data_IF_611166441640
#
_entry.id   IF_611166441640
#
_cell.length_a   1.000
_cell.length_b   1.000
_cell.length_c   1.000
_cell.angle_alpha   90.00
_cell.angle_beta   90.00
_cell.angle_gamma   90.00
#
_symmetry.space_group_name_H-M   'P 1'
#
loop_
_entity.id
_entity.type
_entity.pdbx_description
1 polymer ?
#
# COMPACT_ATOMS: atom_id res chain seq x y z
N UNK A 1 2.06 -94.83 3.99
CA UNK A 1 2.98 -94.36 4.96
C UNK A 1 2.92 -92.70 4.81
N UNK A 2 3.02 -91.97 5.70
CA UNK A 2 3.09 -90.55 6.29
C UNK A 2 2.61 -89.65 4.82
N UNK A 3 1.85 -88.21 5.18
CA UNK A 3 2.00 -87.51 5.94
C UNK A 3 3.05 -86.44 5.74
N UNK A 4 2.92 -85.13 5.63
CA UNK A 4 1.93 -84.13 5.76
C UNK A 4 2.89 -82.73 4.92
N UNK A 5 1.97 -81.66 4.64
CA UNK A 5 2.01 -80.39 4.87
C UNK A 5 3.31 -78.84 5.23
N UNK A 6 3.35 -78.46 4.60
CA UNK A 6 4.14 -77.04 4.57
C UNK A 6 3.83 -76.04 3.82
N UNK A 7 3.32 -74.79 3.79
CA UNK A 7 3.59 -73.53 3.43
C UNK A 7 4.91 -72.83 3.39
N UNK A 8 5.33 -72.31 2.21
CA UNK A 8 6.36 -71.64 3.09
C UNK A 8 6.08 -69.90 2.33
N UNK A 9 6.04 -68.52 2.22
CA UNK A 9 5.83 -67.76 1.78
C UNK A 9 7.35 -67.37 1.34
N UNK A 10 7.47 -66.28 0.76
CA UNK A 10 8.21 -65.04 0.21
C UNK A 10 8.75 -64.54 -1.12
N UNK A 11 7.99 -63.48 -1.24
CA UNK A 11 8.27 -62.32 -0.20
C UNK A 11 9.37 -61.59 -1.24
N UNK A 12 9.49 -61.08 -2.35
CA UNK A 12 10.33 -60.04 -2.70
C UNK A 12 9.20 -58.69 -3.48
N UNK A 13 9.06 -58.11 -2.39
CA UNK A 13 8.53 -56.98 -2.51
C UNK A 13 9.77 -55.48 -2.70
N UNK A 14 10.70 -55.89 -3.76
CA UNK A 14 11.03 -54.43 -4.25
C UNK A 14 10.09 -53.46 -5.11
N UNK A 15 9.30 -52.69 -3.96
CA UNK A 15 8.90 -51.27 -4.31
C UNK A 15 10.53 -50.55 -4.41
N UNK A 16 11.07 -50.33 -5.46
CA UNK A 16 11.51 -48.97 -6.18
C UNK A 16 10.61 -47.88 -5.80
N UNK A 17 10.95 -47.27 -4.63
CA UNK A 17 10.37 -46.23 -4.19
C UNK A 17 10.52 -44.98 -5.39
N UNK A 18 9.80 -45.42 -6.00
CA UNK A 18 9.20 -44.07 -7.30
C UNK A 18 9.29 -42.65 -6.13
N UNK A 19 10.76 -42.37 -6.05
CA UNK A 19 11.13 -40.66 -5.45
C UNK A 19 10.44 -39.54 -6.83
N UNK A 20 9.60 -39.56 -6.71
CA UNK A 20 9.16 -38.13 -7.59
C UNK A 20 9.05 -37.01 -6.89
N UNK A 21 10.50 -36.81 -6.83
CA UNK A 21 11.20 -35.32 -6.40
C UNK A 21 10.29 -34.37 -7.38
N UNK A 22 8.59 -34.32 -6.85
CA UNK A 22 7.70 -33.29 -7.03
C UNK A 22 8.27 -31.70 -7.44
N UNK A 23 9.12 -31.39 -8.63
CA UNK A 23 9.24 -30.21 -9.20
C UNK A 23 8.55 -29.38 -8.44
N UNK A 24 8.41 -28.88 -7.38
CA UNK A 24 7.71 -27.33 -6.77
C UNK A 24 8.23 -26.70 -8.10
N UNK A 25 7.17 -25.87 -9.04
CA UNK A 25 7.40 -25.25 -10.15
C UNK A 25 8.39 -23.82 -9.17
N UNK A 26 9.21 -23.52 -10.25
CA UNK A 26 10.74 -22.46 -9.60
C UNK A 26 9.42 -21.06 -9.12
N UNK A 27 8.66 -20.85 -9.54
CA UNK A 27 7.72 -19.49 -9.54
C UNK A 27 7.12 -19.83 -7.81
N UNK A 28 6.94 -21.27 -7.75
CA UNK A 28 5.96 -21.89 -6.29
C UNK A 28 7.42 -21.78 -5.09
N UNK A 29 8.32 -21.93 -5.54
CA UNK A 29 9.25 -21.91 -4.68
C UNK A 29 9.96 -20.32 -4.32
N UNK A 30 9.89 -19.98 -5.32
CA UNK A 30 10.53 -18.59 -5.20
C UNK A 30 9.53 -17.52 -4.19
N UNK A 31 7.54 -17.83 -4.59
CA UNK A 31 6.84 -17.20 -3.39
C UNK A 31 7.20 -17.90 -2.32
N UNK A 32 7.57 -19.31 -1.96
CA UNK A 32 7.54 -19.49 -0.72
C UNK A 32 8.57 -18.85 -0.08
N UNK A 33 10.00 -19.00 -0.44
CA UNK A 33 11.06 -18.22 -0.23
C UNK A 33 10.68 -17.00 -0.13
N UNK A 34 9.79 -15.45 -0.50
CA UNK A 34 9.46 -14.34 -0.79
C UNK A 34 8.81 -14.48 0.50
N UNK A 35 7.46 -15.03 1.07
CA UNK A 35 6.78 -15.61 2.09
C UNK A 35 7.72 -16.06 3.31
N UNK A 36 8.30 -16.88 3.58
CA UNK A 36 9.23 -16.98 4.05
C UNK A 36 10.73 -15.82 4.83
N UNK A 37 11.08 -15.12 3.48
CA UNK A 37 11.90 -13.64 4.23
C UNK A 37 10.74 -13.04 4.85
N UNK A 38 9.60 -12.82 4.14
CA UNK A 38 8.61 -11.24 4.97
C UNK A 38 8.32 -11.90 6.18
N UNK A 39 8.55 -13.13 6.70
CA UNK A 39 8.02 -13.77 7.68
C UNK A 39 8.84 -13.33 8.87
N UNK A 40 10.63 -14.00 8.49
CA UNK A 40 11.44 -13.70 8.95
C UNK A 40 12.19 -12.03 9.58
N UNK A 41 11.86 -11.06 8.65
CA UNK A 41 11.76 -9.69 8.46
C UNK A 41 10.52 -9.18 10.02
N UNK A 42 9.56 -9.61 9.56
CA UNK A 42 8.00 -9.50 10.76
C UNK A 42 9.06 -9.96 12.44
N UNK A 43 9.63 -11.14 12.31
CA UNK A 43 9.29 -11.75 13.57
C UNK A 43 10.63 -11.06 14.12
N UNK A 44 11.87 -10.93 13.46
CA UNK A 44 12.72 -10.18 13.60
C UNK A 44 12.65 -8.53 14.07
N UNK A 45 11.25 -8.35 13.70
CA UNK A 45 11.25 -6.72 13.91
C UNK A 45 11.91 -6.16 13.00
N UNK A 46 12.19 -6.09 12.17
CA UNK A 46 13.00 -5.30 11.07
C UNK A 46 12.53 -4.19 10.42
N UNK A 47 13.17 -2.96 10.48
CA UNK A 47 11.96 -1.79 10.56
C UNK A 47 12.06 -1.11 9.01
N UNK A 48 10.88 -0.76 8.20
CA UNK A 48 11.54 0.44 7.13
C UNK A 48 12.41 1.04 7.28
N UNK A 49 13.72 1.62 8.27
CA UNK A 49 14.78 1.37 7.87
C UNK A 49 16.09 0.59 8.37
N UNK A 50 16.10 -0.48 8.61
CA UNK A 50 16.74 -1.62 8.83
C UNK A 50 17.66 -1.55 7.48
N UNK A 51 19.03 -1.65 8.24
CA UNK A 51 20.18 -1.87 6.70
C UNK A 51 20.63 -3.50 6.65
N UNK A 52 21.40 -3.71 6.03
CA UNK A 52 21.82 -5.52 5.37
C UNK A 52 22.25 -5.40 6.53
N UNK A 53 23.57 -4.64 6.30
CA UNK A 53 24.63 -5.17 7.83
C UNK A 53 24.36 -4.81 8.77
N UNK A 54 23.28 -4.69 9.75
CA UNK A 54 22.54 -4.70 10.65
C UNK A 54 21.96 -6.10 10.87
N UNK A 55 20.75 -6.31 9.51
CA UNK A 55 19.99 -7.54 9.62
C UNK A 55 20.90 -8.68 9.15
N UNK A 56 21.89 -8.67 8.70
CA UNK A 56 22.71 -9.63 8.14
C UNK A 56 22.52 -11.06 9.48
N UNK A 57 24.10 -10.15 10.39
CA UNK A 57 23.97 -10.82 11.62
C UNK A 57 22.59 -11.82 12.36
N UNK A 58 21.42 -11.31 12.66
CA UNK A 58 20.29 -11.83 12.86
C UNK A 58 19.45 -12.32 12.06
N UNK A 59 19.98 -12.70 10.92
CA UNK A 59 19.58 -13.74 9.60
C UNK A 59 20.08 -14.76 9.63
N UNK A 60 21.57 -14.93 9.83
CA UNK A 60 22.05 -15.62 10.09
C UNK A 60 21.75 -16.37 11.58
N UNK A 61 21.79 -16.23 12.19
CA UNK A 61 21.52 -16.75 13.77
C UNK A 61 19.76 -16.86 13.35
N UNK A 62 19.24 -17.03 12.19
CA UNK A 62 17.58 -17.56 12.38
C UNK A 62 17.65 -19.17 12.78
N UNK A 63 17.03 -19.40 13.71
CA UNK A 63 17.05 -21.16 14.18
C UNK A 63 16.75 -22.05 12.75
N UNK A 64 15.90 -21.45 12.39
CA UNK A 64 15.09 -21.61 11.09
C UNK A 64 16.03 -22.04 9.88
N UNK A 65 17.23 -21.39 9.76
CA UNK A 65 18.18 -21.61 9.06
C UNK A 65 17.98 -20.98 7.62
N UNK A 66 16.63 -19.94 7.29
CA UNK A 66 16.10 -19.88 5.75
C UNK A 66 17.01 -18.53 5.32
N UNK A 67 17.87 -18.24 6.20
CA UNK A 67 19.03 -16.79 5.61
C UNK A 67 20.25 -18.08 5.34
N UNK A 68 20.46 -19.23 5.27
CA UNK A 68 20.98 -20.61 4.89
C UNK A 68 21.13 -21.38 4.02
N UNK A 69 20.10 -20.77 3.12
CA UNK A 69 19.40 -21.15 1.86
C UNK A 69 20.97 -21.52 1.06
N UNK A 70 20.93 -22.91 0.47
CA UNK A 70 22.17 -23.23 -0.85
C UNK A 70 22.04 -22.97 -1.96
N UNK A 71 20.81 -22.45 -2.04
CA UNK A 71 20.18 -21.81 -3.51
C UNK A 71 20.40 -20.73 -3.51
N UNK A 72 20.39 -19.81 -2.70
CA UNK A 72 20.75 -18.28 -2.63
C UNK A 72 22.34 -17.78 -2.64
N UNK A 73 22.55 -17.21 -3.15
CA UNK A 73 23.89 -16.39 -3.05
C UNK A 73 23.64 -15.16 -2.05
N UNK A 74 24.58 -14.60 -1.48
CA UNK A 74 24.92 -13.59 -0.85
C UNK A 74 24.30 -12.56 -1.51
N UNK A 75 24.29 -12.20 -2.46
CA UNK A 75 23.70 -11.03 -3.02
C UNK A 75 21.94 -11.36 -3.50
N UNK A 76 21.72 -12.40 -3.81
CA UNK A 76 20.52 -12.72 -3.85
C UNK A 76 19.73 -12.60 -2.73
N UNK A 77 19.98 -12.79 -1.89
CA UNK A 77 19.92 -12.82 -0.43
C UNK A 77 19.12 -11.05 0.01
N UNK A 78 20.64 -10.57 -0.28
CA UNK A 78 20.98 -8.94 0.15
C UNK A 78 19.64 -7.87 -1.16
N UNK A 79 19.38 -8.47 -1.97
CA UNK A 79 18.47 -8.20 -2.94
C UNK A 79 17.17 -8.33 -2.72
N UNK A 80 16.61 -9.67 -2.31
CA UNK A 80 15.59 -9.81 -1.59
C UNK A 80 15.01 -9.18 -0.47
N UNK A 81 16.25 -8.99 1.17
CA UNK A 81 15.96 -8.24 1.67
C UNK A 81 15.89 -6.48 1.58
N UNK A 82 16.65 -6.26 0.68
CA UNK A 82 16.09 -4.64 0.18
C UNK A 82 14.61 -4.39 -0.66
N UNK A 83 14.46 -5.78 -1.83
CA UNK A 83 12.79 -5.52 -1.94
C UNK A 83 12.04 -5.37 -0.89
N UNK A 84 12.56 -6.38 -0.28
CA UNK A 84 11.03 -6.44 1.23
C UNK A 84 11.47 -5.45 2.24
N UNK A 85 12.47 -4.79 2.51
CA UNK A 85 11.98 -3.45 3.05
C UNK A 85 11.88 -2.18 2.27
N UNK A 86 11.80 -2.18 1.26
CA UNK A 86 11.06 -1.26 0.21
C UNK A 86 9.31 -1.72 -0.10
N UNK A 87 9.00 -3.04 0.12
CA UNK A 87 7.36 -3.42 0.35
C UNK A 87 6.75 -2.82 1.78
N UNK A 88 7.60 -3.08 2.67
CA UNK A 88 7.52 -2.50 4.13
C UNK A 88 7.29 -0.91 4.13
N UNK A 89 8.17 -0.33 3.50
CA UNK A 89 8.47 0.75 3.75
C UNK A 89 7.08 1.63 2.85
N UNK A 90 6.83 1.24 1.09
CA UNK A 90 5.59 1.26 0.65
C UNK A 90 4.39 1.19 1.62
N UNK A 91 4.12 -0.11 2.03
CA UNK A 91 2.64 -0.21 3.20
C UNK A 91 2.83 0.93 4.10
N UNK A 92 3.52 1.44 4.84
CA UNK A 92 3.82 2.61 5.74
C UNK A 92 3.16 3.75 5.42
N UNK A 93 4.10 3.85 3.94
CA UNK A 93 3.58 5.27 3.34
C UNK A 93 1.96 5.05 2.80
N UNK A 94 1.70 4.25 2.47
CA UNK A 94 0.08 3.72 1.95
C UNK A 94 -0.93 4.04 3.21
N UNK A 95 -0.51 3.29 4.43
CA UNK A 95 -1.27 3.33 5.54
C UNK A 95 -1.24 4.52 6.37
N UNK A 96 -0.20 5.65 6.48
CA UNK A 96 0.12 7.00 6.43
C UNK A 96 -0.40 7.69 5.54
N UNK A 97 -0.65 7.39 4.98
CA UNK A 97 -1.79 8.11 3.37
C UNK A 97 -3.59 8.16 3.93
N UNK A 98 -3.77 7.02 4.18
CA UNK A 98 -4.76 6.70 4.45
C UNK A 98 -5.63 7.75 6.05
N UNK A 99 -4.13 7.01 7.21
CA UNK A 99 -4.40 8.19 8.11
C UNK A 99 -4.60 9.87 7.93
N UNK A 100 -3.84 10.64 6.77
CA UNK A 100 -4.03 11.90 6.88
C UNK A 100 -5.40 11.55 6.42
N UNK A 101 -5.73 11.09 5.21
CA UNK A 101 -6.70 10.85 4.50
C UNK A 101 -8.43 11.26 5.51
N UNK A 102 -8.08 10.04 6.66
CA UNK A 102 -9.21 9.81 7.28
C UNK A 102 -9.28 10.77 8.96
N UNK A 103 -8.48 11.14 8.93
CA UNK A 103 -8.35 12.26 10.76
C UNK A 103 -8.11 13.69 9.41
N UNK A 104 -7.63 14.48 8.44
CA UNK A 104 -7.58 15.67 7.96
C UNK A 104 -8.79 15.42 7.06
N UNK A 105 -10.02 15.43 7.32
CA UNK A 105 -11.28 15.35 6.46
C UNK A 105 -11.32 16.93 7.02
N UNK A 106 -12.19 17.35 5.41
CA UNK A 106 -12.70 18.62 4.87
C UNK A 106 -13.12 19.25 6.22
N UNK A 107 -13.87 18.37 7.27
CA UNK A 107 -14.46 19.09 8.39
C UNK A 107 -13.18 19.38 9.47
N UNK A 108 -12.47 18.73 9.52
CA UNK A 108 -11.63 18.66 10.16
C UNK A 108 -10.42 20.22 10.08
N UNK A 109 -10.09 20.02 8.56
CA UNK A 109 -9.34 20.98 7.96
C UNK A 109 -10.06 22.45 7.83
N UNK A 110 -11.07 22.34 8.24
CA UNK A 110 -11.97 24.06 8.07
C UNK A 110 -11.84 25.00 9.69
N UNK A 111 -11.65 23.58 10.61
CA UNK A 111 -11.10 23.86 12.06
C UNK A 111 -10.43 24.64 12.57
N UNK A 112 -10.10 25.76 12.98
CA UNK A 112 -9.38 26.77 13.45
C UNK A 112 -9.20 26.55 15.07
N UNK A 113 -7.75 26.53 15.26
CA UNK A 113 -7.52 26.53 16.73
C UNK A 113 -7.67 27.75 17.06
N UNK A 114 -7.83 28.36 18.63
CA UNK A 114 -7.35 29.31 19.33
C UNK A 114 -6.02 30.37 18.91
N UNK A 115 -5.91 29.91 18.14
CA UNK A 115 -4.34 31.14 17.10
C UNK A 115 -4.59 30.97 15.85
N UNK A 116 -5.61 30.77 15.47
CA UNK A 116 -6.24 30.80 14.00
C UNK A 116 -5.13 29.73 12.78
N UNK A 117 -4.94 28.79 13.57
CA UNK A 117 -3.89 27.28 12.41
C UNK A 117 -5.30 26.91 12.40
N UNK A 118 -5.28 25.63 11.23
CA UNK A 118 -5.49 24.63 10.89
C UNK A 118 -5.01 23.39 10.68
N UNK A 119 -5.43 22.48 10.82
CA UNK A 119 -4.54 21.00 10.30
C UNK A 119 -4.32 21.27 9.31
N UNK A 120 -4.98 21.91 7.91
CA UNK A 120 -3.92 22.16 6.76
C UNK A 120 -2.93 23.26 6.69
N UNK A 121 -3.02 24.05 7.69
CA UNK A 121 -1.88 25.39 7.55
C UNK A 121 -0.77 25.15 8.95
N UNK A 122 -0.93 24.04 9.44
CA UNK A 122 0.15 23.90 10.59
C UNK A 122 0.33 22.67 10.55
N UNK A 123 1.70 22.15 10.26
CA UNK A 123 1.78 20.75 11.04
C UNK A 123 1.92 20.53 12.39
N UNK A 124 2.29 21.35 13.55
CA UNK A 124 2.37 21.14 14.98
C UNK A 124 0.31 20.40 14.80
N UNK A 125 -0.45 21.68 14.85
CA UNK A 125 -1.78 21.23 14.69
C UNK A 125 -2.16 19.71 14.06
N UNK A 126 -1.87 19.22 12.88
CA UNK A 126 -1.93 18.32 12.10
C UNK A 126 -1.03 16.87 13.11
N UNK A 127 0.19 16.91 13.66
CA UNK A 127 0.65 16.23 14.29
C UNK A 127 -0.14 15.56 15.77
N UNK A 128 -0.96 16.85 16.40
CA UNK A 128 -1.26 16.34 17.34
C UNK A 128 -2.37 15.67 17.34
N UNK A 129 -3.34 15.82 15.78
CA UNK A 129 -4.62 14.66 15.87
C UNK A 129 -3.77 13.54 15.61
N UNK A 130 -3.05 13.43 14.77
CA UNK A 130 -1.95 12.05 13.91
C UNK A 130 -1.11 10.94 15.19
N UNK A 131 -0.74 11.93 16.15
CA UNK A 131 0.25 11.16 16.88
C UNK A 131 -0.64 9.76 18.24
N UNK A 132 -1.98 10.02 17.94
CA UNK A 132 -3.08 8.85 19.03
C UNK A 132 -2.97 7.26 17.88
N UNK A 133 -2.46 7.45 16.95
CA UNK A 133 -2.67 6.36 15.95
C UNK A 133 -1.33 6.20 15.69
N UNK A 134 -1.30 4.30 16.06
CA UNK A 134 -0.24 3.70 15.93
C UNK A 134 0.23 3.90 14.26
N UNK A 135 -0.52 3.58 13.22
CA UNK A 135 -0.05 3.93 11.89
C UNK A 135 1.18 5.52 11.78
N UNK A 136 0.97 6.21 12.73
CA UNK A 136 1.75 7.53 12.89
C UNK A 136 3.17 6.86 13.20
N UNK A 137 3.28 6.37 14.28
CA UNK A 137 4.21 5.80 14.91
C UNK A 137 5.40 5.31 13.72
N UNK A 138 5.02 4.32 13.25
CA UNK A 138 5.45 3.58 12.16
C UNK A 138 6.17 3.64 10.71
N UNK A 139 5.25 5.08 10.35
CA UNK A 139 6.05 5.92 9.42
C UNK A 139 7.61 6.54 9.57
N UNK A 140 8.08 6.63 9.06
CA UNK A 140 9.71 7.15 9.55
C UNK A 140 9.91 8.70 9.65
N UNK A 141 10.56 9.34 11.04
CA UNK A 141 10.12 10.91 11.50
C UNK A 141 10.39 11.52 10.36
N UNK A 142 11.20 11.18 9.36
CA UNK A 142 12.09 12.48 8.57
C UNK A 142 11.16 12.51 7.47
N UNK A 143 10.08 11.54 6.94
CA UNK A 143 9.38 11.60 5.69
C UNK A 143 7.46 12.23 6.18
N UNK A 144 7.19 12.01 7.75
CA UNK A 144 5.99 12.35 8.17
C UNK A 144 5.55 13.58 7.66
N UNK A 145 6.33 14.61 7.57
CA UNK A 145 5.83 16.19 7.48
C UNK A 145 5.91 16.76 5.99
N UNK A 146 6.77 15.61 4.41
CA UNK A 146 6.61 15.75 3.44
C UNK A 146 5.68 15.28 2.95
N UNK A 147 5.04 13.77 3.49
CA UNK A 147 3.75 13.39 3.21
C UNK A 147 2.61 14.02 3.02
N UNK A 148 3.00 14.60 4.66
CA UNK A 148 1.72 15.62 4.92
C UNK A 148 1.58 17.06 3.81
N UNK A 149 2.41 17.54 3.63
CA UNK A 149 2.70 18.98 2.81
C UNK A 149 1.99 18.10 1.31
N UNK A 150 2.43 17.35 1.01
CA UNK A 150 1.78 16.71 -0.38
C UNK A 150 0.04 16.45 -0.45
N UNK A 151 0.17 15.86 0.96
CA UNK A 151 -1.66 15.63 1.29
C UNK A 151 -2.03 17.12 1.31
N UNK A 152 -1.85 17.80 1.92
CA UNK A 152 -2.73 19.35 2.07
C UNK A 152 -2.49 19.89 0.50
N UNK A 153 -1.66 19.96 -0.19
CA UNK A 153 -1.47 20.03 -1.92
C UNK A 153 -2.61 19.69 -2.57
N UNK A 154 -2.60 18.41 -2.53
CA UNK A 154 -3.67 17.59 -3.10
C UNK A 154 -5.18 18.25 -2.61
N UNK A 155 -5.21 18.65 -1.61
CA UNK A 155 -6.61 18.72 -1.16
C UNK A 155 -6.81 20.08 -1.78
N UNK A 156 -6.06 21.16 -1.59
CA UNK A 156 -6.09 22.51 -2.43
C UNK A 156 -6.55 22.25 -3.52
N UNK A 157 -5.90 21.17 -4.28
CA UNK A 157 -5.85 21.22 -5.57
C UNK A 157 -7.41 20.90 -6.17
N UNK A 158 -7.86 19.80 -5.29
CA UNK A 158 -9.32 19.24 -5.23
C UNK A 158 -10.26 20.38 -5.30
N UNK A 159 -10.18 20.93 -4.02
CA UNK A 159 -10.98 22.29 -3.79
C UNK A 159 -10.92 23.03 -4.82
N UNK A 160 -10.06 23.22 -5.26
CA UNK A 160 -10.45 24.48 -6.96
C UNK A 160 -10.35 23.41 -7.98
N UNK A 161 -10.49 22.55 -7.95
CA UNK A 161 -11.39 21.96 -9.50
C UNK A 161 -12.59 22.06 -9.03
N UNK A 162 -13.14 21.59 -7.58
CA UNK A 162 -14.72 21.62 -7.58
C UNK A 162 -15.43 23.16 -8.05
N UNK A 163 -14.78 24.08 -7.21
CA UNK A 163 -15.04 25.72 -7.47
C UNK A 163 -14.77 25.73 -8.90
N UNK A 164 -14.04 25.11 -9.69
CA UNK A 164 -13.62 25.28 -11.17
C UNK A 164 -15.01 24.59 -11.60
N UNK A 165 -15.67 23.26 -11.77
CA UNK A 165 -16.77 22.79 -12.41
C UNK A 165 -17.99 23.64 -11.67
N UNK A 166 -18.42 24.14 -10.45
CA UNK A 166 -19.61 24.60 -10.57
C UNK A 166 -19.52 26.01 -10.94
N UNK A 167 -18.46 26.77 -11.28
CA UNK A 167 -18.88 27.80 -12.05
C UNK A 167 -18.82 27.58 -13.71
N UNK A 168 -18.19 27.05 -14.22
CA UNK A 168 -19.05 26.44 -15.65
C UNK A 168 -20.46 25.95 -15.55
N UNK A 169 -20.66 25.16 -14.29
CA UNK A 169 -22.39 24.73 -14.63
C UNK A 169 -23.35 25.72 -14.38
N UNK A 170 -23.12 26.44 -13.42
CA UNK A 170 -23.50 27.59 -12.83
C UNK A 170 -23.65 28.86 -14.42
N UNK A 171 -22.16 29.14 -15.35
CA UNK A 171 -22.58 30.22 -15.92
C UNK A 171 -23.23 29.34 -17.12
N UNK A 172 -23.05 28.01 -17.75
CA UNK A 172 -24.24 27.37 -18.75
C UNK A 172 -25.65 26.95 -18.43
N UNK A 173 -26.49 27.07 -17.02
CA UNK A 173 -27.26 27.19 -16.66
C UNK A 173 -27.92 28.65 -17.07
N UNK A 174 -26.96 30.15 -16.51
CA UNK A 174 -27.61 31.03 -16.55
C UNK A 174 -27.64 31.72 -18.33
N UNK A 175 -26.57 30.90 -18.84
CA UNK A 175 -26.50 31.51 -20.49
C UNK A 175 -28.01 30.62 -21.42
N UNK A 176 -28.01 29.85 -20.74
CA UNK A 176 -29.85 29.03 -21.29
C UNK A 176 -30.92 29.63 -20.56
N UNK A 177 -30.75 30.05 -19.61
CA UNK A 177 -32.19 30.94 -19.26
C UNK A 177 -32.15 32.43 -20.00
N UNK A 178 -30.78 33.21 -19.82
CA UNK A 178 -30.92 34.43 -20.91
C UNK A 178 -31.34 34.38 -22.65
N UNK A 179 -31.05 32.92 -23.40
CA UNK A 179 -31.27 33.11 -25.12
C UNK A 179 -33.22 33.26 -25.19
N UNK A 180 -33.56 32.49 -24.03
CA UNK A 180 -35.67 32.66 -24.27
C UNK A 180 -36.06 34.00 -24.11
N UNK A 181 -35.32 34.90 -23.23
CA UNK A 181 -36.46 36.09 -23.19
C UNK A 181 -35.76 36.82 -24.81
N UNK A 182 -35.18 36.69 -25.53
CA UNK A 182 -34.42 37.33 -26.81
C UNK A 182 -35.68 37.11 -28.65
N UNK A 183 -36.69 36.58 -27.90
CA UNK A 183 -37.34 36.38 -29.40
C UNK A 183 -38.47 36.99 -29.55
N UNK A 184 -38.80 37.55 -28.24
CA UNK A 184 -40.51 38.15 -28.79
C UNK A 184 -40.48 39.67 -28.89
N UNK A 185 -39.01 40.35 -29.08
CA UNK A 185 -39.05 41.71 -29.65
C UNK A 185 -38.59 41.81 -30.87
N UNK A 186 -39.07 41.59 -32.25
CA UNK A 186 -38.82 42.28 -33.53
C UNK A 186 -39.59 41.24 -34.41
N UNK A 187 -40.61 42.81 -34.71
CA UNK A 187 -42.04 42.55 -35.63
C UNK A 187 -42.82 43.15 -35.43
N UNK A 188 -43.60 43.94 -36.07
CA UNK A 188 -43.33 44.59 -37.10
C UNK A 188 -43.64 45.63 -37.62
N UNK A 189 -42.57 46.60 -38.49
CA UNK A 189 -43.04 47.70 -38.71
C UNK A 189 -42.66 47.94 -40.57
N UNK A 190 -43.91 47.96 -41.13
CA UNK A 190 -43.79 48.43 -42.22
C UNK A 190 -45.21 48.10 -42.99
N UNK A 191 -45.79 48.75 -44.19
CA UNK A 191 -45.41 49.86 -44.42
C UNK A 191 -47.34 50.90 -44.74
N UNK A 192 -47.40 52.04 -45.06
CA UNK A 192 -47.78 52.67 -45.46
C UNK A 192 -48.34 53.44 -46.68
N UNK A 193 -48.36 52.87 -48.35
CA UNK A 193 -48.44 53.28 -49.25
C UNK A 193 -49.51 52.86 -50.38
#
# INVERSE_FOLDING_TARGET
MRHKHEQESNGDGSRVSDQRITLIPLASFQRGLEFDYTYIIKSLHLHTQASWTESKPKLEKDPQGRAANPYLDQSDLEKLFREHVKVLHERCVYDFRVLLSDVITSEVAAQETEDGKTAMTSWSTAKRLLKSDPRYTKMPRKERESLWHRHVEEMQRRQKLAVDQEGEKQAETRSRRSVDYGKYLSGSRGNHE
#
